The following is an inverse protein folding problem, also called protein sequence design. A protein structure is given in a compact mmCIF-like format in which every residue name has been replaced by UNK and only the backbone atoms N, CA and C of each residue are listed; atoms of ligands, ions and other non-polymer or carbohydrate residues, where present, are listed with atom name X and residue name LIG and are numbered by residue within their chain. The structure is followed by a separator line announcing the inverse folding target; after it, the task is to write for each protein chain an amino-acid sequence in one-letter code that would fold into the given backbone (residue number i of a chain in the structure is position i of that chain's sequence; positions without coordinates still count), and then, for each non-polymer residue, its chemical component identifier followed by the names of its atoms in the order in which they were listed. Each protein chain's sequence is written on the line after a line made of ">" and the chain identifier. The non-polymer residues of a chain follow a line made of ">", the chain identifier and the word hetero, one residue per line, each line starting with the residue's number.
data_IF_980738064729
#
_entry.id   IF_980738064729
#
_cell.length_a   1.000
_cell.length_b   1.000
_cell.length_c   1.000
_cell.angle_alpha   90.00
_cell.angle_beta   90.00
_cell.angle_gamma   90.00
#
_symmetry.space_group_name_H-M   'P 1'
#
loop_
_entity.id
_entity.type
_entity.pdbx_description
1 polymer ?
#
# COMPACT_ATOMS: atom_id res chain seq x y z
N UNK A 1 -5.73 5.24 4.42
CA UNK A 1 -4.98 5.10 2.94
C UNK A 1 -3.69 5.97 3.41
N UNK A 2 -3.48 7.10 4.24
CA UNK A 2 -2.25 8.19 4.73
C UNK A 2 -1.18 7.28 4.79
N UNK A 3 -1.02 6.18 5.46
CA UNK A 3 0.18 5.18 5.56
C UNK A 3 0.61 4.33 4.04
N UNK A 4 -0.14 4.30 3.37
CA UNK A 4 -0.06 4.16 1.85
C UNK A 4 0.78 5.31 1.41
N UNK A 5 -0.29 6.37 1.58
CA UNK A 5 0.50 7.56 0.66
C UNK A 5 2.25 7.89 1.45
N UNK A 6 2.55 7.85 2.50
CA UNK A 6 3.58 7.85 3.12
C UNK A 6 4.63 6.70 2.44
N UNK A 7 3.89 5.23 2.59
CA UNK A 7 4.98 4.63 1.86
C UNK A 7 5.67 5.10 0.10
N UNK A 8 4.60 5.14 -0.81
CA UNK A 8 4.84 5.64 -1.90
C UNK A 8 5.92 7.00 -1.86
N UNK A 9 6.00 7.92 -0.73
CA UNK A 9 6.43 8.96 -0.67
C UNK A 9 8.16 8.64 0.29
N UNK A 10 8.46 7.81 0.93
CA UNK A 10 9.58 7.09 1.36
C UNK A 10 10.18 6.69 0.08
N UNK A 11 9.20 5.93 -0.24
CA UNK A 11 10.67 5.45 -1.36
C UNK A 11 10.66 6.36 -2.79
N UNK A 12 10.00 7.15 -3.26
CA UNK A 12 10.12 8.27 -4.04
C UNK A 12 11.04 8.86 -3.73
N UNK A 13 11.07 9.83 -2.46
CA UNK A 13 12.29 10.83 -2.04
C UNK A 13 13.04 10.27 -1.07
N UNK A 14 13.27 9.30 -0.04
CA UNK A 14 14.27 9.14 0.48
C UNK A 14 15.12 7.67 0.45
N UNK A 15 14.29 6.66 0.13
CA UNK A 15 14.93 5.22 -0.52
C UNK A 15 15.82 5.53 -1.88
N UNK A 16 14.62 6.28 -2.94
CA UNK A 16 15.33 6.49 -4.30
C UNK A 16 15.88 8.16 -4.62
N UNK A 17 15.57 8.75 -3.86
CA UNK A 17 15.37 10.48 -4.19
C UNK A 17 16.87 10.50 -3.26
N UNK A 18 16.95 10.47 -2.29
CA UNK A 18 18.35 10.89 -1.18
C UNK A 18 19.44 9.99 -2.13
N UNK A 19 19.49 9.19 -2.21
CA UNK A 19 20.70 8.25 -3.20
C UNK A 19 20.95 8.69 -4.34
N UNK A 20 19.86 9.63 -5.42
CA UNK A 20 19.86 10.26 -6.62
C UNK A 20 20.56 11.80 -6.17
N UNK A 21 20.05 12.89 -5.11
CA UNK A 21 20.30 14.08 -4.60
C UNK A 21 22.09 13.60 -4.09
N UNK A 22 22.58 13.15 -3.17
CA UNK A 22 23.26 12.89 -3.24
C UNK A 22 24.51 12.75 -4.25
N UNK A 23 24.48 11.78 -5.01
CA UNK A 23 25.14 11.71 -6.56
C UNK A 23 25.12 12.56 -7.26
N UNK A 24 24.16 13.42 -7.77
CA UNK A 24 24.39 14.58 -8.39
C UNK A 24 24.82 16.12 -7.92
N UNK A 25 24.78 15.76 -6.72
CA UNK A 25 25.91 16.70 -5.46
C UNK A 25 26.94 16.57 -5.44
N UNK A 26 27.64 15.48 -6.13
CA UNK A 26 28.96 14.71 -6.36
C UNK A 26 29.23 13.93 -5.28
N UNK A 27 28.40 13.61 -4.34
CA UNK A 27 29.07 13.27 -3.20
C UNK A 27 28.59 11.18 -3.81
N UNK A 28 29.78 11.14 -4.64
CA UNK A 28 29.40 9.42 -5.16
C UNK A 28 29.22 8.33 -4.19
N UNK A 29 30.14 8.35 -3.42
CA UNK A 29 30.47 7.75 -2.32
C UNK A 29 29.77 7.53 -1.57
N UNK A 30 28.82 8.45 -0.82
CA UNK A 30 28.11 8.52 0.08
C UNK A 30 26.92 8.13 -1.21
N UNK A 31 26.18 8.30 -1.85
CA UNK A 31 24.99 8.31 -2.43
C UNK A 31 25.28 6.55 -2.86
N UNK A 32 26.21 5.64 -2.75
CA UNK A 32 26.09 4.38 -3.12
C UNK A 32 25.87 3.44 -1.66
N UNK A 33 26.51 4.68 -0.42
CA UNK A 33 26.34 3.68 0.54
C UNK A 33 24.82 4.13 1.42
N UNK A 34 24.05 4.81 0.63
CA UNK A 34 22.97 5.35 1.35
C UNK A 34 21.77 4.74 0.01
N UNK A 35 21.96 3.53 -0.41
CA UNK A 35 21.00 2.82 -1.21
C UNK A 35 20.77 1.92 -0.01
N UNK A 36 19.42 1.78 0.21
CA UNK A 36 19.15 0.48 1.11
C UNK A 36 19.56 -1.15 0.02
N UNK A 37 20.15 -1.81 0.93
CA UNK A 37 20.37 -3.01 0.35
C UNK A 37 21.06 -2.98 -0.30
N UNK A 38 22.67 -2.19 -0.58
CA UNK A 38 23.43 -1.92 -1.35
C UNK A 38 24.29 -3.22 -1.20
N UNK A 39 24.47 -3.74 -0.52
CA UNK A 39 25.67 -5.06 -0.78
C UNK A 39 25.10 -6.25 -1.22
N UNK A 40 23.61 -6.47 -0.90
CA UNK A 40 23.00 -7.70 -1.61
C UNK A 40 22.21 -7.45 -2.78
N UNK A 41 22.25 -6.36 -3.73
CA UNK A 41 21.56 -6.00 -5.02
C UNK A 41 20.25 -5.83 -5.20
N UNK A 42 19.30 -5.92 -3.93
CA UNK A 42 18.02 -6.14 -3.99
C UNK A 42 17.12 -4.84 -3.66
N UNK A 43 17.78 -3.50 -3.74
CA UNK A 43 16.63 -2.52 -3.68
C UNK A 43 15.76 -2.14 -4.25
N UNK A 44 16.31 -2.64 -5.61
CA UNK A 44 14.89 -2.69 -6.91
C UNK A 44 13.80 -3.56 -6.37
N UNK A 45 13.80 -4.64 -5.53
CA UNK A 45 12.76 -5.77 -5.73
C UNK A 45 12.37 -4.97 -4.07
N UNK A 46 13.09 -4.88 -3.45
CA UNK A 46 12.73 -4.36 -1.67
C UNK A 46 11.61 -2.61 -2.33
N UNK A 47 12.34 -2.14 -2.81
CA UNK A 47 11.28 -0.79 -3.32
C UNK A 47 10.11 -1.62 -4.32
N UNK A 48 10.14 -2.09 -5.17
CA UNK A 48 9.17 -2.58 -5.85
C UNK A 48 7.90 -3.43 -4.90
N UNK A 49 8.62 -3.93 -3.92
CA UNK A 49 7.41 -5.14 -2.72
C UNK A 49 6.66 -3.84 -1.92
N UNK A 50 7.63 -2.66 -1.74
CA UNK A 50 6.89 -1.53 -0.90
C UNK A 50 5.84 -1.09 -1.68
N UNK A 51 5.99 -0.66 -2.61
CA UNK A 51 4.88 -0.28 -3.53
C UNK A 51 3.60 -1.39 -3.44
N UNK A 52 4.17 -3.02 -3.86
CA UNK A 52 2.83 -3.92 -3.39
C UNK A 52 2.20 -4.36 -2.21
N UNK A 53 2.75 -3.57 -1.33
CA UNK A 53 2.13 -3.25 0.07
C UNK A 53 0.99 -2.67 0.00
N UNK A 54 1.40 -1.33 -0.75
CA UNK A 54 0.25 0.02 -0.98
C UNK A 54 -0.87 -0.99 -2.24
N UNK A 55 -0.93 -1.75 -2.99
CA UNK A 55 -1.37 -2.58 -3.69
C UNK A 55 -2.23 -3.66 -3.11
N UNK A 56 -1.24 -4.41 -1.96
CA UNK A 56 -2.46 -5.36 -1.26
C UNK A 56 -3.25 -4.58 0.00
N UNK A 57 -3.18 -3.21 0.50
CA UNK A 57 -3.65 -3.06 0.86
C UNK A 57 -5.17 -2.36 0.09
N UNK A 58 -4.80 -1.73 -0.51
CA UNK A 58 -6.21 -1.50 -1.61
C UNK A 58 -6.83 -2.77 -2.17
N UNK A 59 -6.11 -3.88 -2.60
CA UNK A 59 -7.18 -4.38 -3.14
C UNK A 59 -7.67 -5.61 -2.06
N UNK A 60 -6.52 -5.58 -0.95
CA UNK A 60 -7.47 -6.53 0.08
C UNK A 60 -6.81 -7.85 0.53
N UNK A 61 -5.78 -8.03 -0.39
CA UNK A 61 -5.15 -9.86 -0.50
C UNK A 61 -3.65 -9.50 -0.80
N UNK A 62 -3.11 -10.33 -0.69
CA UNK A 62 -1.30 -10.52 -0.88
C UNK A 62 -1.13 -11.36 -2.16
N UNK A 63 -2.14 -11.73 -2.64
CA UNK A 63 -1.60 -12.43 -4.17
C UNK A 63 -2.12 -11.64 -5.16
N UNK A 64 -2.07 -10.33 -4.96
CA UNK A 64 -2.64 -9.53 -6.29
C UNK A 64 -3.92 -9.70 -6.96
N UNK A 65 -4.78 -10.51 -6.84
CA UNK A 65 -6.18 -10.44 -6.79
C UNK A 65 -6.72 -9.00 -5.83
N UNK A 66 -8.26 -8.71 -6.44
CA UNK A 66 -9.13 -7.87 -5.88
C UNK A 66 -9.72 -8.75 -4.94
N UNK A 67 -9.86 -8.58 -3.85
CA UNK A 67 -11.17 -9.02 -2.53
C UNK A 67 -12.10 -8.15 -2.93
N UNK A 68 -13.66 -9.30 -2.98
CA UNK A 68 -15.00 -8.57 -2.99
C UNK A 68 -14.92 -7.36 -1.71
N UNK A 69 -14.55 -7.38 -0.56
CA UNK A 69 -14.88 -6.76 0.28
C UNK A 69 -13.39 -5.69 0.52
N UNK A 70 -12.75 -5.62 -0.63
CA UNK A 70 -11.76 -4.41 -0.46
C UNK A 70 -12.36 -3.01 -0.56
N UNK A 71 -11.37 -2.12 -0.32
CA UNK A 71 -11.56 -0.45 -1.03
C UNK A 71 -11.43 -0.01 -2.14
N UNK A 72 -10.36 -0.97 -3.17
CA UNK A 72 -10.75 -1.14 -4.76
C UNK A 72 -12.02 -1.19 -4.81
N UNK A 73 -12.99 -2.19 -4.42
CA UNK A 73 -13.93 -2.31 -4.64
C UNK A 73 -15.54 -1.79 -4.54
N UNK A 74 -14.94 -0.96 -3.12
CA UNK A 74 -16.26 -0.46 -2.79
C UNK A 74 -15.82 1.46 -3.70
N UNK A 75 -14.68 1.35 -3.98
CA UNK A 75 -14.28 2.89 -4.64
C UNK A 75 -14.69 2.38 -6.11
N UNK A 76 -14.63 1.04 -6.56
CA UNK A 76 -14.78 0.90 -7.97
C UNK A 76 -16.58 1.31 -8.29
N UNK A 77 -17.19 0.62 -6.87
CA UNK A 77 -18.88 0.63 -7.38
C UNK A 77 -19.19 2.38 -7.16
N UNK A 78 -18.58 2.72 -6.18
CA UNK A 78 -18.89 4.39 -6.23
C UNK A 78 -18.36 5.55 -7.50
N UNK A 79 -16.72 5.28 -7.81
CA UNK A 79 -16.41 6.04 -8.76
C UNK A 79 -15.32 4.87 -9.26
N UNK A 80 -15.67 4.20 -10.32
CA UNK A 80 -14.97 3.58 -11.38
C UNK A 80 -13.57 3.91 -11.69
N UNK A 81 -13.93 5.39 -12.55
CA UNK A 81 -12.45 6.34 -12.85
C UNK A 81 -11.71 6.23 -11.87
N UNK A 82 -11.81 6.49 -10.58
CA UNK A 82 -10.73 6.62 -9.32
C UNK A 82 -10.32 5.53 -8.93
N UNK A 83 -10.92 4.65 -9.06
CA UNK A 83 -10.45 3.25 -9.16
C UNK A 83 -9.28 2.48 -10.04
N UNK A 84 -9.89 2.98 -11.19
CA UNK A 84 -8.71 2.72 -12.36
C UNK A 84 -7.52 3.81 -12.23
N UNK A 85 -7.79 5.13 -12.02
CA UNK A 85 -6.59 5.81 -12.03
C UNK A 85 -5.69 5.17 -10.49
N UNK A 86 -6.34 4.90 -9.01
CA UNK A 86 -5.43 4.22 -8.65
C UNK A 86 -4.52 3.24 -8.80
N UNK A 87 -5.13 1.78 -9.46
CA UNK A 87 -4.55 0.91 -10.18
C UNK A 87 -3.56 1.15 -11.00
N UNK A 88 -3.92 2.00 -12.29
CA UNK A 88 -2.85 2.36 -13.19
C UNK A 88 -1.49 3.07 -12.20
N UNK A 89 -2.08 3.78 -11.48
CA UNK A 89 -0.84 4.33 -10.03
C UNK A 89 0.00 3.83 -10.04
N UNK A 90 -0.20 2.61 -8.56
CA UNK A 90 0.22 1.52 -8.62
C UNK A 90 1.24 0.95 -8.96
N UNK A 91 0.35 0.22 -10.38
CA UNK A 91 1.00 -0.30 -11.84
C UNK A 91 2.68 0.40 -12.22
N UNK A 92 2.16 1.80 -12.21
CA UNK A 92 3.20 2.73 -13.02
C UNK A 92 4.00 2.66 -12.16
N UNK A 93 4.26 2.84 -10.52
CA UNK A 93 5.28 3.02 -9.79
C UNK A 93 6.06 1.62 -9.60
N UNK A 94 5.10 0.89 -9.32
CA UNK A 94 5.89 -0.51 -9.32
C UNK A 94 7.05 -0.76 -10.97
N UNK A 95 6.33 -0.52 -11.78
CA UNK A 95 6.83 -1.00 -12.66
C UNK A 95 7.99 -0.02 -13.05
N UNK A 96 7.85 1.59 -13.10
CA UNK A 96 9.02 2.42 -12.98
C UNK A 96 10.26 1.92 -12.19
N UNK A 97 9.82 1.88 -11.13
CA UNK A 97 10.57 1.13 -10.22
C UNK A 97 12.13 -0.38 -10.45
N UNK A 98 10.85 -1.25 -11.32
CA UNK A 98 11.51 -2.19 -12.12
C UNK A 98 12.48 -2.19 -13.08
N UNK A 99 12.01 -0.96 -13.69
CA UNK A 99 12.73 -0.76 -14.94
C UNK A 99 13.70 -0.30 -14.99
N UNK A 100 14.47 0.60 -13.78
CA UNK A 100 15.94 0.59 -13.24
C UNK A 100 16.63 -0.56 -13.30
N UNK A 101 18.08 -0.18 -14.20
CA UNK A 101 18.65 -1.13 -14.08
C UNK A 101 19.56 -1.78 -13.11
N UNK A 102 19.72 -2.96 -12.92
CA UNK A 102 20.47 -3.59 -11.84
C UNK A 102 21.81 -3.59 -12.02
N UNK A 103 22.50 -3.48 -10.84
CA UNK A 103 21.88 -3.27 -9.08
C UNK A 103 21.92 -1.64 -9.26
N UNK A 104 20.80 -1.43 -8.62
CA UNK A 104 20.55 0.18 -8.23
C UNK A 104 21.71 1.02 -8.04
N UNK A 105 22.14 0.50 -7.18
CA UNK A 105 23.43 1.29 -6.95
C UNK A 105 24.76 1.81 -7.99
N UNK A 106 24.96 0.94 -9.01
CA UNK A 106 25.58 1.61 -9.87
C UNK A 106 24.77 2.26 -11.22
N UNK A 107 23.33 2.50 -10.90
CA UNK A 107 22.22 3.28 -12.40
C UNK A 107 21.72 4.28 -11.33
N UNK A 108 22.43 4.62 -10.19
CA UNK A 108 21.80 5.91 -9.30
C UNK A 108 20.78 7.22 -10.33
N UNK A 109 21.58 7.57 -10.87
CA UNK A 109 21.77 8.86 -12.48
C UNK A 109 20.79 8.26 -13.33
N UNK A 110 20.67 7.47 -13.57
CA UNK A 110 20.00 6.69 -14.52
C UNK A 110 18.44 7.58 -14.71
N UNK A 111 17.76 7.83 -15.84
CA UNK A 111 16.65 8.03 -16.22
C UNK A 111 15.63 7.45 -15.74
N UNK A 112 15.83 6.17 -15.74
CA UNK A 112 14.38 5.69 -14.82
C UNK A 112 14.48 5.22 -13.79
N UNK A 113 15.69 6.10 -12.66
CA UNK A 113 15.87 6.42 -11.61
C UNK A 113 14.96 7.61 -11.48
N UNK A 114 15.00 8.43 -11.77
CA UNK A 114 14.17 10.04 -12.65
C UNK A 114 12.62 9.21 -12.42
N UNK A 115 12.16 8.57 -13.42
CA UNK A 115 10.52 8.18 -14.22
C UNK A 115 10.02 7.19 -12.84
N UNK A 116 10.74 6.60 -11.93
CA UNK A 116 10.38 5.49 -10.56
C UNK A 116 9.91 6.85 -9.83
N UNK A 117 11.00 8.25 -9.00
CA UNK A 117 10.70 8.95 -7.98
C UNK A 117 9.24 9.59 -8.50
N UNK A 118 8.95 9.92 -10.19
CA UNK A 118 8.09 10.79 -9.98
C UNK A 118 7.21 9.68 -10.54
N UNK A 119 6.96 8.76 -10.53
CA UNK A 119 5.77 7.67 -10.72
C UNK A 119 5.45 7.77 -9.12
N UNK A 120 6.00 6.94 -8.13
CA UNK A 120 5.83 7.35 -6.67
C UNK A 120 5.55 8.87 -5.95
N UNK A 121 5.66 9.81 -6.65
CA UNK A 121 5.20 11.14 -6.04
C UNK A 121 3.58 11.19 -6.93
N UNK A 122 3.29 10.44 -8.06
CA UNK A 122 2.06 10.19 -8.93
C UNK A 122 1.08 9.67 -7.86
N UNK A 123 1.74 9.16 -7.23
CA UNK A 123 1.23 7.72 -6.45
C UNK A 123 0.60 8.23 -5.10
N UNK A 124 1.40 8.33 -4.56
CA UNK A 124 1.82 9.31 -3.35
C UNK A 124 0.49 11.03 -3.80
N UNK A 125 0.53 11.50 -4.62
CA UNK A 125 -0.68 12.69 -4.80
C UNK A 125 -2.06 12.10 -4.82
N UNK A 126 -1.87 10.94 -5.95
CA UNK A 126 -3.74 10.34 -5.92
C UNK A 126 -4.52 9.82 -4.88
N UNK A 127 -3.27 9.19 -3.72
CA UNK A 127 -4.11 8.58 -2.48
C UNK A 127 -4.07 9.58 -1.89
N UNK A 128 -3.40 10.99 -1.73
CA UNK A 128 -3.82 11.77 -0.17
C UNK A 128 -4.47 12.93 -0.32
N UNK A 129 -4.44 13.33 -2.31
CA UNK A 129 -5.24 14.49 -2.37
C UNK A 129 -6.81 13.83 -3.09
N UNK A 130 -6.72 13.02 -4.18
CA UNK A 130 -7.58 12.12 -5.16
C UNK A 130 -8.69 11.41 -3.79
N UNK A 131 -8.17 10.24 -3.63
CA UNK A 131 -8.56 9.28 -3.03
C UNK A 131 -9.17 9.58 -1.38
N UNK A 132 -7.90 10.78 -0.77
CA UNK A 132 -8.90 10.95 0.55
C UNK A 132 -9.65 11.88 0.59
N UNK A 133 -9.24 12.61 -0.47
CA UNK A 133 -10.68 13.79 -0.74
C UNK A 133 -12.01 13.56 -0.91
N UNK A 134 -11.89 12.24 -1.74
CA UNK A 134 -13.17 11.86 -2.51
C UNK A 134 -13.99 11.32 -0.90
N UNK A 135 -13.27 10.31 -0.47
CA UNK A 135 -13.76 9.70 0.72
C UNK A 135 -14.41 10.67 1.87
N UNK A 136 -13.61 11.88 1.80
CA UNK A 136 -14.08 12.74 3.02
C UNK A 136 -15.55 13.65 2.48
N UNK A 137 -15.36 13.73 1.22
CA UNK A 137 -16.48 14.15 0.37
C UNK A 137 -17.76 13.53 0.30
N UNK A 138 -17.52 12.12 0.43
CA UNK A 138 -18.80 11.48 0.11
C UNK A 138 -18.81 9.72 0.80
N UNK A 139 -18.25 10.23 2.26
CA UNK A 139 -18.43 9.19 3.10
C UNK A 139 -19.73 8.76 3.41
N UNK A 140 -20.48 9.60 3.59
CA UNK A 140 -22.29 9.51 3.62
C UNK A 140 -22.62 8.39 2.29
N UNK A 141 -22.01 8.91 1.15
CA UNK A 141 -22.69 7.48 0.20
C UNK A 141 -21.79 6.74 -0.49
N UNK A 142 -20.54 5.87 0.72
CA UNK A 142 -19.75 4.86 0.56
C UNK A 142 -20.61 4.10 1.41
N UNK A 143 -21.41 2.96 0.82
CA UNK A 143 -21.72 2.12 1.15
C UNK A 143 -20.72 0.84 1.91
N UNK A 144 -20.32 1.79 3.26
CA UNK A 144 -18.96 1.24 3.94
C UNK A 144 -19.90 -0.30 4.67
N UNK A 145 -21.03 -0.18 4.48
CA UNK A 145 -22.10 -1.50 5.33
C UNK A 145 -21.67 -2.28 4.67
N UNK A 146 -21.60 -2.65 3.13
CA UNK A 146 -21.59 -3.74 1.93
C UNK A 146 -20.42 -4.14 2.24
N UNK A 147 -19.45 -3.55 3.13
CA UNK A 147 -17.85 -4.27 3.10
C UNK A 147 -17.46 -4.61 4.38
N UNK A 148 -18.09 -3.71 5.48
CA UNK A 148 -17.84 -4.06 6.97
C UNK A 148 -18.59 -5.08 7.29
N UNK A 149 -20.25 -5.03 7.23
CA UNK A 149 -21.29 -6.03 7.69
C UNK A 149 -20.85 -7.58 7.44
N UNK A 150 -20.12 -8.05 6.35
CA UNK A 150 -20.08 -9.44 6.12
C UNK A 150 -18.96 -9.91 6.65
N UNK A 151 -17.78 -8.71 7.08
CA UNK A 151 -16.57 -9.06 7.57
C UNK A 151 -16.63 -9.23 9.70
N UNK A 152 -17.73 -8.21 9.57
CA UNK A 152 -18.05 -8.09 11.22
C UNK A 152 -18.89 -9.20 11.58
N UNK A 153 -20.24 -9.86 10.33
CA UNK A 153 -20.79 -10.81 10.47
C UNK A 153 -20.10 -11.69 10.69
N UNK A 154 -19.31 -12.37 10.03
CA UNK A 154 -18.63 -13.67 9.67
C UNK A 154 -17.23 -13.48 11.16
N UNK A 155 -17.18 -12.58 11.64
CA UNK A 155 -16.27 -12.42 13.16
C UNK A 155 -17.22 -12.49 14.32
N UNK A 156 -18.24 -12.17 14.57
CA UNK A 156 -19.17 -12.36 15.01
C UNK A 156 -19.46 -13.59 15.21
N UNK A 157 -20.22 -14.40 14.40
CA UNK A 157 -20.71 -16.03 14.09
C UNK A 157 -19.12 -16.81 14.76
N UNK A 158 -18.31 -16.28 13.96
CA UNK A 158 -17.29 -17.38 13.67
C UNK A 158 -16.27 -17.74 15.30
N UNK A 159 -16.62 -16.28 16.11
CA UNK A 159 -15.74 -16.11 17.34
C UNK A 159 -16.32 -15.29 18.53
N UNK A 160 -17.30 -14.61 18.54
CA UNK A 160 -18.43 -14.04 19.37
C UNK A 160 -19.14 -14.87 20.24
N UNK A 161 -19.85 -15.48 19.41
CA UNK A 161 -21.00 -16.47 19.65
C UNK A 161 -20.90 -18.08 20.29
N UNK A 162 -19.52 -18.26 19.21
CA UNK A 162 -19.25 -19.44 20.08
C UNK A 162 -18.44 -19.20 21.53
N UNK A 163 -17.41 -18.68 21.73
CA UNK A 163 -16.74 -17.88 22.83
C UNK A 163 -18.17 -17.54 23.46
N UNK A 164 -19.15 -16.97 23.99
CA UNK A 164 -20.37 -16.41 24.60
C UNK A 164 -20.68 -17.71 24.86
N UNK A 165 -21.41 -18.21 24.26
CA UNK A 165 -22.08 -19.70 24.20
C UNK A 165 -21.35 -20.11 25.68
N UNK A 166 -20.04 -20.73 25.02
CA UNK A 166 -19.27 -21.50 26.20
C UNK A 166 -18.81 -21.15 27.74
N UNK A 167 -18.63 -19.73 27.81
CA UNK A 167 -18.72 -19.02 28.63
C UNK A 167 -20.05 -18.77 29.49
N UNK A 168 -20.93 -18.85 28.94
CA UNK A 168 -22.38 -19.09 29.62
C UNK A 168 -22.70 -20.30 30.13
N UNK A 169 -22.68 -21.24 29.20
CA UNK A 169 -22.31 -22.47 29.85
C UNK A 169 -21.54 -22.71 31.04
N UNK A 170 -20.43 -22.32 30.93
CA UNK A 170 -19.22 -22.71 32.42
C UNK A 170 -20.29 -22.14 33.31
N UNK A 171 -20.41 -20.83 33.43
CA UNK A 171 -21.03 -19.92 34.06
C UNK A 171 -22.42 -20.45 35.00
N UNK A 172 -23.41 -21.62 34.05
CA UNK A 172 -24.43 -22.31 34.54
C UNK A 172 -24.29 -23.52 35.72
N UNK A 173 -22.79 -24.04 35.16
CA UNK A 173 -22.68 -25.09 35.30
C UNK A 173 -21.75 -24.64 37.22
N UNK A 174 -20.94 -23.46 36.99
CA UNK A 174 -20.70 -23.19 38.42
C UNK A 174 -21.71 -22.11 39.74
N UNK A 175 -22.83 -22.07 38.85
CA UNK A 175 -24.09 -21.66 39.93
C UNK A 175 -24.56 -23.16 40.23
N UNK A 176 -24.87 -24.02 40.09
CA UNK A 176 -25.19 -25.15 40.18
C UNK A 176 -24.69 -26.25 41.31
N UNK A 177 -23.20 -25.99 42.23
CA UNK A 177 -22.40 -26.63 42.56
C UNK A 177 -22.31 -25.65 44.48
#
# INVERSE_FOLDING_TARGET
>A
MDKCAEIANEVGTAKIGDPYNLYKAGNTEEALYAVESWYSWHSRDDYTNNIYSIRNAYYGSLDGNINANSLSTVIAGANSSLDTKIKNAIQKAAKAIQDIPQPFRNHIPSNETVAAMDACAELESILKNDLKSYIANNSNNINTDAVLNPVVTQYVDAVVVPTYKSLKEKMTLSTMQ
#
